data_IF_731775529531
#
_entry.id   IF_731775529531
#
_cell.length_a   1.000
_cell.length_b   1.000
_cell.length_c   1.000
_cell.angle_alpha   90.00
_cell.angle_beta   90.00
_cell.angle_gamma   90.00
#
_symmetry.space_group_name_H-M   'P 1'
#
loop_
_entity.id
_entity.type
_entity.pdbx_description
1 polymer ?
#
# COMPACT_ATOMS: atom_id res chain seq x y z
N UNK A 1 4.48 18.24 -0.82
CA UNK A 1 6.06 18.01 -1.54
C UNK A 1 5.98 17.53 -2.70
N UNK A 2 6.58 17.66 -3.79
CA UNK A 2 6.79 17.60 -5.15
C UNK A 2 7.82 16.96 -5.62
N UNK A 3 7.44 15.73 -6.75
CA UNK A 3 8.39 14.91 -7.29
C UNK A 3 8.43 15.26 -8.22
N UNK A 4 9.75 14.79 -8.93
CA UNK A 4 10.37 14.79 -10.56
C UNK A 4 10.91 13.54 -10.82
N UNK A 5 10.12 12.78 -12.02
CA UNK A 5 10.61 12.00 -12.66
C UNK A 5 11.56 11.66 -13.40
N UNK A 6 12.50 11.29 -13.45
CA UNK A 6 13.31 10.44 -14.50
C UNK A 6 13.42 9.35 -14.80
N UNK A 7 14.75 8.92 -15.34
CA UNK A 7 14.56 7.63 -15.64
C UNK A 7 16.12 7.27 -14.72
N UNK A 8 16.65 6.00 -14.58
CA UNK A 8 18.45 6.01 -14.00
C UNK A 8 19.26 6.27 -15.09
N UNK A 9 19.09 6.02 -16.41
CA UNK A 9 20.22 6.13 -17.15
C UNK A 9 19.87 8.04 -18.29
N UNK A 10 18.96 8.80 -17.78
CA UNK A 10 18.64 10.61 -17.83
C UNK A 10 17.00 10.00 -17.84
N UNK A 11 16.81 9.49 -19.54
CA UNK A 11 15.57 9.15 -20.03
C UNK A 11 15.41 7.88 -20.77
N UNK A 12 14.58 7.31 -21.45
CA UNK A 12 13.75 6.43 -21.87
C UNK A 12 15.41 5.91 -22.71
N UNK A 13 15.85 6.35 -23.36
CA UNK A 13 17.00 6.27 -24.19
C UNK A 13 17.97 6.86 -24.19
N UNK A 14 18.17 6.58 -22.58
CA UNK A 14 19.50 7.64 -21.93
C UNK A 14 19.85 9.53 -22.30
N UNK A 15 20.66 9.83 -22.26
CA UNK A 15 21.09 11.20 -22.58
C UNK A 15 22.08 11.09 -23.70
N UNK A 16 21.60 12.64 -24.75
CA UNK A 16 21.61 12.23 -26.06
C UNK A 16 23.75 12.51 -26.13
N UNK A 17 24.70 11.73 -26.73
CA UNK A 17 25.79 11.36 -26.66
C UNK A 17 26.87 12.82 -27.47
N UNK A 18 26.68 13.12 -28.56
CA UNK A 18 26.92 14.37 -28.85
C UNK A 18 26.78 15.69 -28.47
N UNK A 19 25.72 16.21 -27.35
CA UNK A 19 25.16 16.82 -26.93
C UNK A 19 27.39 17.50 -26.31
N UNK A 20 27.11 18.76 -26.46
CA UNK A 20 27.58 19.73 -25.85
C UNK A 20 27.87 19.72 -24.37
N UNK A 21 26.77 19.89 -24.16
CA UNK A 21 26.47 20.04 -22.57
C UNK A 21 26.80 18.48 -22.04
N UNK A 22 26.56 17.71 -22.48
CA UNK A 22 26.72 16.44 -21.77
C UNK A 22 27.85 16.30 -22.21
N UNK A 23 29.14 16.26 -22.51
CA UNK A 23 30.69 15.84 -23.04
C UNK A 23 31.22 15.57 -21.24
N UNK A 24 30.77 16.74 -20.73
CA UNK A 24 31.79 16.31 -19.07
C UNK A 24 31.24 15.20 -18.66
N UNK A 25 30.12 14.31 -19.00
CA UNK A 25 29.90 12.83 -18.23
C UNK A 25 30.08 12.25 -19.18
N UNK A 26 31.24 12.59 -20.29
CA UNK A 26 31.33 11.38 -21.20
C UNK A 26 30.30 10.03 -21.43
N UNK A 27 29.51 10.53 -22.20
CA UNK A 27 28.57 9.46 -22.28
C UNK A 27 28.63 8.74 -24.03
N UNK A 28 28.19 7.70 -23.93
CA UNK A 28 28.76 6.55 -24.91
C UNK A 28 27.26 5.84 -25.03
N UNK A 29 26.87 5.23 -26.44
CA UNK A 29 25.86 5.09 -27.36
C UNK A 29 26.38 3.45 -27.45
N UNK A 30 25.43 2.64 -25.81
CA UNK A 30 25.37 1.33 -25.61
C UNK A 30 24.77 0.46 -25.92
N UNK A 31 24.54 -0.40 -26.43
CA UNK A 31 23.78 -1.24 -26.67
C UNK A 31 23.40 -2.34 -25.57
N UNK A 32 22.07 -2.43 -25.06
CA UNK A 32 21.27 -3.25 -24.16
C UNK A 32 21.82 -4.84 -24.65
N UNK A 33 22.44 -5.77 -23.74
CA UNK A 33 22.66 -6.87 -24.29
C UNK A 33 22.04 -8.00 -23.30
N UNK A 34 20.69 -8.08 -23.63
CA UNK A 34 19.50 -9.44 -22.83
C UNK A 34 20.14 -10.45 -23.10
N UNK A 35 19.89 -11.04 -21.59
CA UNK A 35 20.10 -12.93 -21.07
C UNK A 35 18.89 -13.42 -21.84
N UNK A 36 19.19 -15.09 -21.53
CA UNK A 36 18.07 -15.88 -22.11
C UNK A 36 16.80 -15.41 -20.45
N UNK A 37 16.83 -15.39 -19.78
CA UNK A 37 16.59 -14.60 -18.76
C UNK A 37 15.51 -13.68 -19.18
N UNK A 38 16.28 -12.84 -19.00
CA UNK A 38 15.30 -11.08 -19.87
C UNK A 38 14.38 -11.25 -20.88
N UNK A 39 14.81 -12.36 -21.79
CA UNK A 39 13.69 -12.13 -23.26
C UNK A 39 13.15 -13.85 -22.86
N UNK A 40 13.10 -14.50 -21.58
CA UNK A 40 11.52 -15.49 -21.51
C UNK A 40 10.58 -15.54 -20.96
N UNK A 41 10.29 -13.86 -20.95
CA UNK A 41 8.92 -13.65 -20.75
C UNK A 41 8.40 -12.42 -22.09
N UNK A 42 7.66 -11.72 -21.85
CA UNK A 42 6.91 -11.25 -22.77
C UNK A 42 8.07 -9.76 -22.43
N UNK A 43 8.41 -9.55 -23.88
CA UNK A 43 9.15 -8.08 -23.98
C UNK A 43 8.31 -7.11 -24.22
N UNK A 44 8.87 -5.97 -23.44
CA UNK A 44 8.11 -4.80 -24.06
C UNK A 44 9.01 -4.39 -25.04
N UNK A 45 7.48 -3.45 -26.12
CA UNK A 45 8.20 -2.74 -26.72
C UNK A 45 9.44 -1.53 -26.59
N UNK A 46 9.48 -0.59 -25.58
CA UNK A 46 10.37 -0.26 -25.28
C UNK A 46 11.79 -0.98 -24.88
N UNK A 47 11.81 -2.68 -24.77
CA UNK A 47 12.93 -2.82 -24.83
C UNK A 47 13.77 -3.36 -25.74
N UNK A 48 12.82 -3.80 -26.90
CA UNK A 48 13.41 -3.85 -28.46
C UNK A 48 13.52 -2.31 -29.56
N UNK A 49 12.75 -1.15 -29.08
CA UNK A 49 13.50 0.13 -29.12
C UNK A 49 14.77 0.38 -28.94
N UNK A 50 14.98 -0.04 -27.73
CA UNK A 50 16.67 0.24 -26.86
C UNK A 50 17.20 0.09 -27.59
N UNK A 51 16.83 -1.97 -27.87
CA UNK A 51 17.85 -2.37 -28.31
C UNK A 51 18.56 -2.42 -29.69
N UNK A 52 17.49 -1.88 -30.57
CA UNK A 52 17.77 -1.20 -31.50
C UNK A 52 18.37 0.25 -31.65
N UNK A 53 18.14 0.83 -30.80
CA UNK A 53 19.04 2.40 -31.36
C UNK A 53 20.19 2.73 -29.96
N UNK A 54 20.06 1.75 -29.10
CA UNK A 54 21.13 2.05 -28.41
C UNK A 54 20.42 3.07 -27.16
N UNK A 55 21.44 3.06 -25.85
CA UNK A 55 21.50 3.85 -24.39
C UNK A 55 22.49 4.61 -24.90
N UNK A 56 21.96 5.94 -24.70
CA UNK A 56 23.35 7.64 -24.03
C UNK A 56 23.84 6.77 -22.92
N UNK A 57 24.57 6.47 -22.25
CA UNK A 57 25.02 5.63 -21.01
C UNK A 57 26.04 6.81 -20.70
N UNK A 58 25.81 7.21 -19.27
CA UNK A 58 26.80 7.73 -18.82
C UNK A 58 27.89 7.10 -18.46
N UNK A 59 29.24 7.34 -18.15
CA UNK A 59 30.48 6.98 -17.89
C UNK A 59 30.03 6.33 -16.12
N UNK A 60 30.25 5.17 -15.71
CA UNK A 60 30.27 5.28 -14.06
C UNK A 60 30.98 6.33 -13.35
N UNK A 61 32.48 6.37 -13.55
CA UNK A 61 32.97 7.56 -13.12
C UNK A 61 32.43 8.79 -13.06
N UNK A 62 31.31 9.40 -13.91
CA UNK A 62 30.79 10.86 -14.17
C UNK A 62 29.32 10.82 -13.51
N UNK A 63 28.87 9.19 -13.36
CA UNK A 63 27.44 9.42 -12.82
C UNK A 63 27.02 10.06 -11.88
N UNK A 64 27.82 10.37 -10.63
CA UNK A 64 27.53 11.22 -9.53
C UNK A 64 27.41 12.62 -9.99
N UNK A 65 28.27 13.00 -10.75
CA UNK A 65 28.38 14.82 -10.81
C UNK A 65 27.17 14.70 -11.72
N UNK A 66 26.74 13.81 -12.48
CA UNK A 66 25.52 14.09 -13.58
C UNK A 66 24.09 14.25 -12.67
N UNK A 67 24.00 13.12 -11.71
CA UNK A 67 22.75 13.18 -10.54
C UNK A 67 22.82 14.68 -9.80
N UNK A 68 24.27 14.94 -9.43
CA UNK A 68 23.97 15.93 -8.68
C UNK A 68 24.03 17.65 -9.20
N UNK A 69 24.54 17.12 -10.75
CA UNK A 69 23.70 18.73 -11.47
C UNK A 69 22.16 18.48 -11.56
N UNK A 70 21.61 17.51 -12.01
CA UNK A 70 19.98 17.40 -12.20
C UNK A 70 19.10 17.76 -10.91
N UNK A 71 19.70 17.22 -9.79
CA UNK A 71 19.04 16.99 -8.88
C UNK A 71 18.99 18.52 -7.52
N UNK A 72 20.09 18.84 -7.96
CA UNK A 72 20.27 20.35 -7.14
C UNK A 72 19.72 21.42 -7.85
N UNK A 73 19.94 21.16 -9.45
CA UNK A 73 18.69 22.11 -10.30
C UNK A 73 17.69 21.96 -9.99
N UNK A 74 16.49 20.57 -9.71
CA UNK A 74 15.29 20.39 -9.33
C UNK A 74 15.32 20.32 -8.00
N UNK A 75 16.32 20.64 -6.77
CA UNK A 75 15.88 21.23 -5.64
C UNK A 75 15.96 22.70 -5.76
N UNK A 76 16.61 23.52 -6.61
CA UNK A 76 16.81 24.88 -6.73
C UNK A 76 15.25 25.71 -7.53
N UNK A 77 14.53 24.51 -7.91
CA UNK A 77 12.87 24.67 -8.65
C UNK A 77 12.25 24.57 -7.44
N UNK A 78 12.69 24.28 -6.18
CA UNK A 78 11.50 23.51 -5.27
C UNK A 78 10.98 22.23 -4.89
N UNK A 79 11.76 21.52 -6.11
CA UNK A 79 11.29 19.88 -6.17
C UNK A 79 11.54 19.41 -5.07
N UNK A 80 10.60 18.72 -4.25
CA UNK A 80 11.00 18.02 -2.58
C UNK A 80 11.84 16.59 -3.22
N UNK A 81 11.88 15.69 -4.27
CA UNK A 81 12.26 14.48 -4.43
C UNK A 81 12.71 13.75 -5.77
N UNK A 82 12.57 12.95 -6.24
CA UNK A 82 12.80 12.20 -7.38
C UNK A 82 11.87 11.06 -7.34
N UNK A 83 11.06 10.59 -8.38
CA UNK A 83 11.05 9.21 -8.93
C UNK A 83 11.74 8.78 -10.12
N UNK A 84 12.65 7.72 -9.76
CA UNK A 84 13.90 7.05 -10.59
C UNK A 84 12.92 5.60 -11.72
N UNK A 85 13.03 5.75 -12.92
CA UNK A 85 12.15 4.93 -13.53
C UNK A 85 13.46 4.19 -14.23
N UNK A 86 13.28 3.17 -15.25
CA UNK A 86 13.89 2.26 -16.25
C UNK A 86 15.39 1.50 -15.34
N UNK A 87 15.05 1.39 -14.04
CA UNK A 87 16.38 1.09 -13.57
C UNK A 87 16.46 -0.55 -13.64
N UNK A 88 16.07 -1.30 -14.00
CA UNK A 88 16.05 -2.53 -14.74
C UNK A 88 17.05 -2.55 -15.76
N UNK A 89 17.25 -1.59 -16.79
CA UNK A 89 17.95 -1.89 -17.97
C UNK A 89 19.40 -2.15 -17.34
N UNK A 90 20.32 -1.50 -16.32
CA UNK A 90 21.41 -1.52 -15.88
C UNK A 90 21.85 -2.92 -15.79
N UNK A 91 21.48 -3.84 -16.03
CA UNK A 91 21.29 -5.55 -15.75
C UNK A 91 21.85 -5.77 -16.95
N UNK A 92 21.34 -4.95 -18.15
CA UNK A 92 22.01 -5.26 -19.26
C UNK A 92 22.79 -4.68 -19.91
N UNK A 93 23.37 -3.75 -19.29
CA UNK A 93 24.56 -2.90 -19.96
C UNK A 93 25.81 -2.38 -19.36
N UNK A 94 26.03 -3.91 -18.27
CA UNK A 94 27.82 -3.87 -17.69
C UNK A 94 28.34 -4.35 -18.29
N UNK A 95 28.52 -4.80 -19.47
CA UNK A 95 29.39 -5.32 -20.45
C UNK A 95 30.71 -4.26 -20.70
N UNK A 96 31.79 -4.14 -20.48
CA UNK A 96 33.01 -3.06 -20.23
C UNK A 96 32.81 -2.43 -18.83
N UNK A 97 31.72 -2.80 -17.79
CA UNK A 97 32.26 -1.84 -16.97
C UNK A 97 32.04 -2.60 -15.47
N UNK A 98 32.66 -3.88 -15.49
CA UNK A 98 32.70 -4.99 -14.22
C UNK A 98 31.80 -5.71 -14.49
N UNK A 99 30.88 -6.04 -15.28
CA UNK A 99 29.43 -6.64 -15.19
C UNK A 99 28.03 -5.94 -14.17
N UNK A 100 27.44 -6.55 -14.79
CA UNK A 100 25.80 -5.80 -14.16
C UNK A 100 25.68 -5.88 -12.58
N UNK A 101 26.69 -6.62 -11.85
CA UNK A 101 26.96 -6.32 -10.20
C UNK A 101 27.61 -4.65 -9.66
N UNK A 102 28.68 -4.56 -10.77
CA UNK A 102 29.18 -3.74 -10.23
C UNK A 102 28.78 -2.38 -11.15
N UNK A 103 28.37 -2.70 -12.17
CA UNK A 103 27.85 -1.45 -12.75
C UNK A 103 26.72 -0.75 -12.11
N UNK A 104 25.39 -1.70 -11.59
CA UNK A 104 24.00 -1.59 -11.31
C UNK A 104 24.58 -1.19 -9.72
N UNK A 105 25.42 -1.62 -9.11
CA UNK A 105 25.94 -0.77 -7.70
C UNK A 105 26.47 0.45 -7.48
N UNK A 106 27.41 0.78 -8.83
CA UNK A 106 28.01 1.96 -9.04
C UNK A 106 26.51 3.60 -9.54
N UNK A 107 25.63 2.77 -10.14
CA UNK A 107 24.80 3.64 -10.69
C UNK A 107 23.87 4.31 -9.13
N UNK A 108 23.55 2.72 -8.46
CA UNK A 108 22.36 2.94 -7.37
C UNK A 108 23.17 3.59 -6.08
N UNK A 109 24.62 3.60 -5.99
CA UNK A 109 25.09 4.42 -4.64
C UNK A 109 25.12 6.06 -5.12
N UNK A 110 25.81 6.15 -6.95
CA UNK A 110 25.82 7.77 -6.70
C UNK A 110 24.03 8.04 -7.21
N UNK A 111 22.98 6.77 -7.11
CA UNK A 111 21.59 7.98 -7.18
C UNK A 111 21.42 8.15 -6.09
N UNK A 112 21.72 7.53 -4.75
CA UNK A 112 21.70 7.81 -3.31
C UNK A 112 22.17 9.18 -2.66
N UNK A 113 23.88 8.77 -2.85
CA UNK A 113 24.16 9.75 -2.29
C UNK A 113 23.87 11.44 -3.17
N UNK A 114 23.47 11.31 -4.12
CA UNK A 114 22.61 12.46 -5.43
C UNK A 114 21.52 12.96 -4.51
N UNK A 115 20.85 12.31 -4.22
CA UNK A 115 19.16 12.38 -3.56
C UNK A 115 19.36 12.72 -2.12
N UNK A 116 20.44 11.66 -1.48
CA UNK A 116 20.84 12.78 0.09
C UNK A 116 21.28 13.64 0.54
N UNK A 117 21.98 13.87 -0.45
CA UNK A 117 22.58 15.19 -1.12
C UNK A 117 21.89 16.74 -0.97
N UNK A 118 21.04 16.23 -2.00
CA UNK A 118 20.27 17.79 -2.54
C UNK A 118 18.11 17.41 -2.02
N UNK A 119 18.08 16.36 -1.18
CA UNK A 119 16.62 16.04 -0.81
C UNK A 119 16.86 15.60 0.43
N UNK A 120 15.81 16.88 1.39
CA UNK A 120 16.06 17.14 2.59
C UNK A 120 14.96 15.59 3.25
N UNK A 121 15.21 14.84 2.70
CA UNK A 121 14.31 13.53 3.66
C UNK A 121 14.22 12.16 3.21
N UNK A 122 15.65 12.15 1.46
CA UNK A 122 15.79 11.54 1.05
C UNK A 122 15.14 10.23 0.25
N UNK A 123 13.95 11.30 -0.60
CA UNK A 123 13.03 11.47 -1.07
C UNK A 123 12.91 10.91 -2.51
N UNK A 124 13.36 9.55 -2.62
CA UNK A 124 13.49 8.74 -3.81
C UNK A 124 12.45 7.78 -3.74
N UNK A 125 12.07 7.25 -5.20
CA UNK A 125 10.83 6.85 -5.41
C UNK A 125 11.00 5.55 -6.44
N UNK A 126 12.02 4.53 -5.72
CA UNK A 126 12.58 3.77 -6.77
C UNK A 126 11.63 3.16 -7.64
N UNK A 127 11.62 3.24 -9.14
CA UNK A 127 10.60 2.36 -9.91
C UNK A 127 11.42 0.97 -11.09
N UNK A 128 10.67 0.19 -11.78
CA UNK A 128 11.19 -0.70 -12.58
C UNK A 128 12.42 -1.25 -11.83
N UNK A 129 12.51 -1.55 -10.29
CA UNK A 129 13.87 -2.09 -9.53
C UNK A 129 13.92 -3.84 -8.77
N UNK A 130 12.91 -3.71 -9.23
CA UNK A 130 12.90 -5.21 -8.70
C UNK A 130 13.64 -6.50 -8.90
N UNK A 131 15.05 -6.31 -9.78
CA UNK A 131 16.04 -7.03 -9.59
C UNK A 131 16.82 -7.16 -8.29
N UNK A 132 17.81 -8.73 -8.70
CA UNK A 132 18.50 -8.90 -7.43
C UNK A 132 19.59 -7.42 -6.79
N UNK A 133 20.38 -6.88 -8.25
CA UNK A 133 21.03 -6.22 -7.89
C UNK A 133 20.58 -4.55 -7.16
N UNK A 134 19.39 -4.42 -7.45
CA UNK A 134 18.54 -3.29 -6.48
C UNK A 134 18.60 -3.74 -5.05
N UNK A 135 17.95 -4.78 -4.76
CA UNK A 135 17.56 -5.58 -3.66
C UNK A 135 19.41 -5.60 -2.81
N UNK A 136 20.28 -5.82 -3.29
CA UNK A 136 21.52 -5.98 -2.86
C UNK A 136 22.58 -4.81 -2.59
N UNK A 137 22.25 -4.22 -3.77
CA UNK A 137 22.89 -2.86 -3.65
C UNK A 137 22.38 -1.50 -3.22
N UNK A 138 20.93 -1.40 -3.02
CA UNK A 138 20.55 -0.31 -2.48
C UNK A 138 20.72 -0.25 -0.87
N UNK A 139 20.80 1.12 -0.37
CA UNK A 139 21.37 0.99 0.98
C UNK A 139 20.09 2.56 1.51
N UNK A 140 20.06 3.18 1.27
CA UNK A 140 19.17 4.36 1.89
C UNK A 140 18.03 4.17 1.15
N UNK A 141 17.87 3.51 0.04
CA UNK A 141 16.62 4.16 -0.79
C UNK A 141 14.91 3.11 -0.29
N UNK A 142 14.26 3.73 0.23
CA UNK A 142 13.34 3.25 1.40
C UNK A 142 11.93 3.19 0.40
N UNK A 143 12.03 3.48 -0.72
CA UNK A 143 10.11 3.08 -1.04
C UNK A 143 10.25 2.83 -2.59
N UNK A 144 10.03 1.34 -3.09
CA UNK A 144 9.94 1.23 -4.37
C UNK A 144 8.79 0.66 -5.15
N UNK A 145 8.69 1.02 -6.23
CA UNK A 145 7.07 -0.35 -6.59
C UNK A 145 7.60 -1.80 -6.77
N UNK A 146 6.53 -1.92 -6.03
CA UNK A 146 6.36 -3.21 -6.45
C UNK A 146 5.21 -4.01 -7.38
N UNK A 147 4.93 -3.01 -9.09
CA UNK A 147 4.19 -3.82 -9.12
C UNK A 147 4.76 -3.42 -11.10
N UNK A 148 3.72 -3.81 -11.66
CA UNK A 148 3.77 -3.19 -13.42
C UNK A 148 2.71 -2.18 -12.72
N UNK A 149 3.10 -1.39 -14.08
CA UNK A 149 2.21 -0.12 -14.02
C UNK A 149 0.27 -0.20 -13.86
N UNK A 150 -0.34 0.63 -12.85
CA UNK A 150 -1.50 1.22 -13.24
C UNK A 150 -1.82 0.98 -14.55
N UNK A 151 -2.56 0.21 -15.08
CA UNK A 151 -2.90 0.41 -16.65
C UNK A 151 -4.57 0.71 -16.63
N UNK A 152 -5.61 2.23 -17.05
CA UNK A 152 -6.59 2.28 -16.32
C UNK A 152 -7.47 1.71 -17.29
N UNK A 153 -6.97 1.78 -18.93
CA UNK A 153 -7.70 0.95 -19.66
C UNK A 153 -7.36 -0.22 -20.20
N UNK A 154 -6.91 -1.33 -19.25
CA UNK A 154 -6.75 -2.68 -19.52
C UNK A 154 -7.33 -3.24 -18.22
N UNK A 155 -8.51 -3.29 -18.62
CA UNK A 155 -9.51 -4.26 -18.12
C UNK A 155 -8.80 -5.42 -16.80
N UNK A 156 -8.40 -6.45 -17.94
CA UNK A 156 -7.79 -7.55 -17.71
C UNK A 156 -6.37 -7.64 -16.37
N UNK A 157 -6.08 -6.04 -16.51
CA UNK A 157 -4.90 -5.51 -15.31
C UNK A 157 -5.37 -5.26 -14.24
N UNK A 158 -6.83 -4.99 -13.76
CA UNK A 158 -6.84 -4.67 -12.48
C UNK A 158 -6.52 -5.39 -11.58
N UNK A 159 -7.31 -6.62 -11.58
CA UNK A 159 -7.11 -7.76 -10.46
C UNK A 159 -5.98 -7.81 -10.24
N UNK A 160 -5.23 -8.16 -11.56
CA UNK A 160 -3.53 -8.68 -11.80
C UNK A 160 -2.89 -7.94 -10.74
N UNK A 161 -3.23 -6.28 -10.82
CA UNK A 161 -2.18 -5.53 -10.23
C UNK A 161 -2.79 -5.71 -8.67
N UNK A 162 -3.19 -5.70 -8.75
CA UNK A 162 -3.47 -6.20 -6.89
C UNK A 162 -3.02 -7.26 -6.36
N UNK A 163 -3.43 -8.26 -6.99
CA UNK A 163 -2.75 -9.21 -7.23
C UNK A 163 -1.13 -9.37 -7.00
N UNK A 164 -0.30 -9.05 -7.86
CA UNK A 164 0.98 -8.74 -7.58
C UNK A 164 1.66 -7.83 -6.71
N UNK A 165 0.60 -6.81 -6.18
CA UNK A 165 1.26 -5.77 -5.23
C UNK A 165 1.62 -6.12 -3.82
N UNK A 166 0.40 -7.84 -4.01
CA UNK A 166 -0.12 -7.92 -2.18
C UNK A 166 1.15 -9.43 -2.29
N UNK A 167 1.35 -9.86 -3.51
CA UNK A 167 2.81 -11.02 -3.19
C UNK A 167 3.67 -10.49 -3.47
N UNK A 168 3.98 -9.72 -4.30
CA UNK A 168 5.60 -9.05 -4.32
C UNK A 168 5.50 -8.47 -3.29
N UNK A 169 4.98 -7.72 -2.29
CA UNK A 169 4.58 -7.14 -0.82
C UNK A 169 5.29 -7.85 0.14
N UNK A 170 5.50 -9.37 -0.31
CA UNK A 170 5.87 -10.60 0.44
C UNK A 170 6.86 -10.15 0.94
N UNK A 171 7.97 -10.35 -0.16
CA UNK A 171 9.61 -10.32 -0.25
C UNK A 171 9.64 -8.95 0.30
N UNK A 172 9.29 -7.82 -0.67
CA UNK A 172 9.39 -6.34 -0.52
C UNK A 172 9.59 -5.97 0.60
N UNK A 173 8.37 -5.96 0.84
CA UNK A 173 7.87 -5.54 2.23
C UNK A 173 8.56 -5.37 3.47
N UNK A 174 9.50 -6.25 3.74
CA UNK A 174 10.33 -6.72 4.56
C UNK A 174 12.08 -5.75 4.22
N UNK A 175 11.96 -5.35 2.59
CA UNK A 175 13.45 -4.70 2.64
C UNK A 175 12.75 -2.92 2.43
N UNK A 176 11.73 -2.56 1.76
CA UNK A 176 11.54 -0.90 1.28
C UNK A 176 10.00 -1.25 1.45
N UNK A 177 9.71 0.28 1.58
CA UNK A 177 8.21 0.42 2.11
C UNK A 177 7.84 -0.04 0.50
N UNK A 178 6.80 -0.89 0.42
CA UNK A 178 6.16 -1.16 -1.42
C UNK A 178 5.50 0.23 -1.59
N UNK A 179 5.81 0.89 -2.90
CA UNK A 179 4.75 1.58 -3.83
C UNK A 179 4.20 0.85 -4.53
N UNK A 180 2.82 0.70 -4.09
CA UNK A 180 1.61 0.18 -5.21
C UNK A 180 1.47 0.64 -5.93
N UNK A 181 1.89 2.29 -6.60
CA UNK A 181 1.82 2.70 -7.92
C UNK A 181 0.14 3.60 -7.61
N UNK A 182 -0.23 4.14 -8.35
CA UNK A 182 -1.29 5.31 -8.68
C UNK A 182 -2.31 4.40 -8.79
N UNK A 183 -3.53 5.70 -9.02
CA UNK A 183 -4.84 4.66 -9.12
C UNK A 183 -5.67 5.90 -9.93
N UNK A 184 -7.01 5.52 -10.34
CA UNK A 184 -7.39 7.05 -10.74
C UNK A 184 -8.98 6.56 -9.73
N UNK A 185 -9.29 7.28 -9.04
CA UNK A 185 -10.62 7.73 -8.04
C UNK A 185 -11.88 7.72 -9.28
N UNK A 186 -11.72 8.43 -10.41
CA UNK A 186 -12.87 8.42 -11.22
C UNK A 186 -12.56 7.28 -12.46
N UNK A 187 -12.93 6.22 -11.63
CA UNK A 187 -12.70 4.59 -12.43
C UNK A 187 -13.39 3.70 -12.25
N UNK A 188 -14.17 3.13 -12.61
CA UNK A 188 -15.42 1.47 -12.32
C UNK A 188 -14.32 0.87 -11.47
N UNK A 189 -13.59 0.59 -11.12
CA UNK A 189 -12.37 0.00 -10.17
C UNK A 189 -12.03 0.47 -8.89
N UNK A 190 -12.22 1.97 -9.10
CA UNK A 190 -11.76 2.67 -7.75
C UNK A 190 -11.74 2.04 -6.90
N UNK A 191 -12.97 1.99 -6.44
CA UNK A 191 -13.58 1.34 -4.93
C UNK A 191 -12.74 0.23 -4.89
N UNK A 192 -11.97 -1.00 -5.64
CA UNK A 192 -11.80 -1.48 -5.71
C UNK A 192 -10.17 -1.80 -5.19
N UNK A 193 -9.62 -0.77 -5.84
CA UNK A 193 -7.89 -0.01 -5.98
C UNK A 193 -7.64 0.65 -4.70
N UNK A 194 -8.56 1.35 -3.66
CA UNK A 194 -8.57 2.26 -2.96
C UNK A 194 -8.72 1.43 -1.82
N UNK A 195 -9.68 0.39 -1.84
CA UNK A 195 -9.60 -0.65 -0.68
C UNK A 195 -8.03 -1.67 -0.42
N UNK A 196 -7.58 -1.82 -1.98
CA UNK A 196 -6.24 -2.40 -1.30
C UNK A 196 -5.08 -1.30 -1.13
N UNK A 197 -5.48 -0.33 -1.62
CA UNK A 197 -4.14 0.44 -0.58
C UNK A 197 -4.84 0.90 0.16
N UNK A 198 -5.42 0.69 1.23
CA UNK A 198 -5.61 0.66 2.54
C UNK A 198 -5.12 -0.47 3.52
N UNK A 199 -4.81 -1.50 2.36
CA UNK A 199 -4.58 -2.38 3.48
C UNK A 199 -2.84 -2.47 3.11
N UNK A 200 -2.46 -1.94 1.57
CA UNK A 200 -0.72 -1.45 1.82
C UNK A 200 0.27 -1.43 2.16
N UNK A 201 -0.13 -0.46 2.86
CA UNK A 201 0.74 0.37 4.08
C UNK A 201 1.45 1.39 3.35
N UNK A 202 1.45 1.65 2.22
CA UNK A 202 1.78 2.44 0.93
C UNK A 202 1.26 3.88 1.01
N UNK A 203 2.10 4.39 0.53
CA UNK A 203 1.18 5.55 -0.20
C UNK A 203 0.19 5.78 -1.10
N UNK A 204 -0.08 6.60 -1.17
CA UNK A 204 -1.31 7.07 -2.01
C UNK A 204 -1.31 7.98 -3.07
N UNK A 205 -1.87 7.50 -4.36
CA UNK A 205 -1.43 8.76 -5.30
C UNK A 205 -2.66 8.73 -6.08
N UNK A 206 -2.68 9.35 -6.77
CA UNK A 206 -4.46 9.81 -7.22
C UNK A 206 -3.69 10.19 -8.57
N UNK A 207 -3.83 9.79 -9.80
CA UNK A 207 -3.56 10.49 -11.17
C UNK A 207 -4.86 10.17 -12.11
N UNK A 208 -5.68 10.97 -11.39
CA UNK A 208 -6.93 11.49 -12.00
C UNK A 208 -6.55 12.78 -13.21
N UNK A 209 -7.52 13.17 -14.21
CA UNK A 209 -7.43 13.92 -14.96
C UNK A 209 -8.02 15.21 -13.70
N UNK A 210 -7.42 16.54 -14.40
CA UNK A 210 -7.61 17.51 -13.19
C UNK A 210 -9.25 18.20 -13.02
N UNK A 211 -9.95 18.29 -11.87
CA UNK A 211 -11.50 18.21 -11.67
C UNK A 211 -12.01 17.09 -12.70
N UNK A 212 -11.72 15.65 -12.22
CA UNK A 212 -12.11 14.43 -12.58
C UNK A 212 -11.53 13.57 -11.31
N UNK A 213 -12.48 13.98 -10.15
CA UNK A 213 -12.22 13.08 -8.73
C UNK A 213 -13.06 12.83 -8.32
N UNK A 214 -13.10 11.25 -8.08
CA UNK A 214 -14.52 10.80 -6.80
C UNK A 214 -13.87 10.91 -5.42
N UNK A 215 -14.49 11.94 -4.72
CA UNK A 215 -14.38 12.16 -3.87
C UNK A 215 -14.75 11.40 -2.44
N UNK A 216 -15.80 10.84 -2.71
CA UNK A 216 -16.27 9.74 -2.25
C UNK A 216 -15.63 8.20 -1.92
N UNK A 217 -14.65 8.00 -2.62
CA UNK A 217 -13.73 7.29 -2.32
C UNK A 217 -12.39 7.78 -2.07
N UNK A 218 -11.94 8.85 -2.20
CA UNK A 218 -10.90 9.51 -1.38
C UNK A 218 -10.96 9.63 -0.17
N UNK A 219 -11.86 10.46 -0.08
CA UNK A 219 -12.24 10.51 1.73
C UNK A 219 -12.46 9.19 2.57
N UNK A 220 -12.26 7.90 1.74
CA UNK A 220 -12.45 6.62 2.80
C UNK A 220 -10.85 6.44 2.79
N UNK A 221 -10.23 7.41 2.29
CA UNK A 221 -8.63 7.03 2.43
C UNK A 221 -7.61 8.61 2.72
N UNK A 222 -8.16 9.18 3.09
CA UNK A 222 -7.41 10.41 3.36
C UNK A 222 -8.13 11.13 4.28
N UNK A 223 -7.55 12.05 5.76
CA UNK A 223 -8.22 12.59 6.15
C UNK A 223 -8.47 14.13 5.44
N UNK A 224 -9.30 15.19 6.01
CA UNK A 224 -9.40 16.41 5.37
C UNK A 224 -7.84 17.22 5.83
N UNK A 225 -6.84 16.75 6.52
CA UNK A 225 -5.46 17.60 6.32
C UNK A 225 -4.53 16.74 5.41
N UNK A 226 -4.93 16.16 4.22
CA UNK A 226 -4.17 15.50 3.06
C UNK A 226 -3.49 13.82 3.77
N UNK A 227 -3.55 13.83 5.01
CA UNK A 227 -2.80 12.66 5.75
C UNK A 227 -3.63 11.21 5.90
N UNK A 228 -2.78 10.17 5.53
CA UNK A 228 -3.52 9.00 5.44
C UNK A 228 -3.64 8.20 6.82
N UNK A 229 -4.24 6.97 7.27
CA UNK A 229 -4.81 6.15 7.70
C UNK A 229 -3.55 5.45 7.68
N UNK A 230 -2.51 5.19 7.94
CA UNK A 230 -1.45 3.92 6.72
C UNK A 230 -1.30 2.86 7.77
N UNK A 231 -1.58 1.88 7.64
CA UNK A 231 -1.20 0.73 7.87
C UNK A 231 0.37 0.48 8.56
N UNK A 232 1.08 -0.36 9.41
CA UNK A 232 2.52 0.05 9.91
C UNK A 232 3.17 -1.07 9.22
N UNK A 233 2.57 -2.37 8.49
CA UNK A 233 3.10 -3.35 7.89
C UNK A 233 3.32 -3.08 6.38
N UNK A 234 3.79 -3.81 5.39
CA UNK A 234 3.51 -4.17 4.05
C UNK A 234 2.25 -4.87 3.85
N UNK A 235 0.75 -4.42 3.24
CA UNK A 235 0.24 -5.65 2.99
C UNK A 235 1.03 -6.45 2.08
N UNK A 236 0.09 -7.92 2.77
CA UNK A 236 0.47 -8.74 1.78
C UNK A 236 -0.70 -10.11 1.82
N UNK A 237 -0.63 -11.12 0.84
CA UNK A 237 -1.92 -12.60 1.33
C UNK A 237 -1.35 -12.79 2.48
N UNK A 238 -3.18 -13.65 2.95
CA UNK A 238 -2.73 -14.15 4.35
C UNK A 238 -2.63 -14.87 3.78
N UNK A 239 -2.23 -16.19 5.12
CA UNK A 239 -1.14 -17.90 4.81
C UNK A 239 -2.18 -18.99 4.02
N UNK A 240 -3.22 -18.88 3.94
CA UNK A 240 -4.13 -20.10 3.38
C UNK A 240 -4.40 -19.58 2.00
N UNK A 241 -4.38 -17.99 1.22
CA UNK A 241 -4.08 -18.10 -0.04
C UNK A 241 -2.27 -17.29 -0.92
N UNK A 242 -2.07 -18.19 -0.05
CA UNK A 242 -0.37 -17.71 -0.38
C UNK A 242 0.19 -18.86 -1.35
N UNK A 243 -0.71 -20.13 -1.42
CA UNK A 243 -0.17 -21.04 -2.90
C UNK A 243 -1.44 -21.37 -3.48
N UNK A 244 -2.78 -20.13 -3.85
CA UNK A 244 -3.61 -20.34 -4.51
C UNK A 244 -3.19 -19.41 -5.95
N UNK A 245 -4.42 -19.58 -6.73
CA UNK A 245 -3.70 -18.41 -8.03
C UNK A 245 -5.36 -17.64 -7.58
N UNK A 246 -5.95 -16.56 -7.50
CA UNK A 246 -6.66 -15.96 -7.14
C UNK A 246 -6.88 -14.93 -8.26
N UNK A 247 -6.41 -15.21 -9.47
CA UNK A 247 -6.53 -14.22 -10.75
C UNK A 247 -7.33 -15.07 -11.92
N UNK A 248 -6.71 -16.40 -11.87
CA UNK A 248 -7.32 -16.96 -13.04
C UNK A 248 -7.83 -19.16 -12.70
N UNK A 249 -7.69 -19.01 -11.57
CA UNK A 249 -7.95 -20.43 -11.16
C UNK A 249 -10.04 -21.36 -11.26
N UNK A 250 -10.26 -19.79 -11.15
CA UNK A 250 -12.20 -19.62 -10.83
C UNK A 250 -12.49 -20.13 -9.84
N UNK A 251 -12.05 -20.44 -8.61
CA UNK A 251 -12.13 -20.58 -7.21
C UNK A 251 -11.85 -19.73 -6.01
N UNK A 252 -10.39 -19.04 -6.12
CA UNK A 252 -9.55 -18.46 -4.99
C UNK A 252 -10.21 -16.93 -5.16
N UNK A 253 -10.15 -16.54 -3.69
CA UNK A 253 -10.44 -15.10 -3.23
C UNK A 253 -9.23 -14.90 -3.09
N UNK A 254 -8.10 -13.40 -3.17
CA UNK A 254 -7.79 -13.33 -2.45
C UNK A 254 -7.67 -12.34 -1.66
N UNK A 255 -7.29 -13.11 -0.21
CA UNK A 255 -7.51 -11.92 1.42
C UNK A 255 -5.84 -11.64 1.34
N UNK A 256 -6.23 -10.36 2.06
CA UNK A 256 -4.98 -9.56 1.90
C UNK A 256 -4.90 -8.76 3.78
N UNK A 257 -4.00 -9.17 4.49
CA UNK A 257 -3.86 -8.26 5.40
C UNK A 257 -2.72 -7.84 5.90
N UNK A 258 -3.22 -6.56 6.94
CA UNK A 258 -1.96 -5.61 8.07
C UNK A 258 -2.44 -5.87 9.04
N UNK A 259 -2.11 -4.50 10.14
CA UNK A 259 -1.80 -4.21 11.54
C UNK A 259 -1.76 -2.75 11.33
N UNK A 260 -2.60 -2.63 12.57
CA UNK A 260 -2.55 -0.91 13.03
C UNK A 260 -1.73 -1.02 14.42
N UNK A 261 -1.88 0.36 15.07
CA UNK A 261 -1.24 -0.08 16.75
C UNK A 261 -2.35 -1.03 18.03
N UNK A 262 -3.55 -1.39 17.51
CA UNK A 262 -4.55 -1.95 18.17
C UNK A 262 -5.12 -2.74 17.37
N UNK A 263 -5.30 -2.91 15.95
CA UNK A 263 -6.20 -3.62 15.43
C UNK A 263 -5.50 -4.53 14.22
N UNK A 264 -5.66 -5.48 13.81
CA UNK A 264 -5.56 -5.56 12.61
C UNK A 264 -6.66 -5.32 11.60
N UNK A 265 -6.81 -5.40 9.97
CA UNK A 265 -7.37 -5.26 9.27
C UNK A 265 -6.76 -6.86 8.13
N UNK A 266 -8.39 -6.43 7.36
CA UNK A 266 -7.90 -8.02 6.23
C UNK A 266 -8.91 -7.23 5.11
N UNK A 267 -8.78 -7.29 3.97
CA UNK A 267 -9.78 -7.19 2.30
C UNK A 267 -9.28 -8.17 2.17
N UNK A 268 -10.92 -8.40 1.32
CA UNK A 268 -10.82 -9.96 0.63
C UNK A 268 -11.78 -9.28 -0.74
N UNK A 269 -10.84 -9.63 -2.05
CA UNK A 269 -10.80 -9.53 -3.34
C UNK A 269 -10.94 -10.38 -4.60
N UNK A 270 -12.31 -10.71 -4.76
CA UNK A 270 -12.47 -11.37 -6.49
C UNK A 270 -11.51 -10.65 -7.06
N UNK A 271 -10.32 -11.41 -7.48
CA UNK A 271 -9.37 -10.92 -8.17
C UNK A 271 -9.58 -11.94 -9.64
N UNK A 272 -10.30 -12.62 -10.07
CA UNK A 272 -10.82 -13.52 -10.64
C UNK A 272 -10.64 -12.81 -12.11
N UNK A 273 -10.47 -13.64 -13.21
CA UNK A 273 -10.58 -12.70 -14.78
C UNK A 273 -9.63 -12.07 -15.21
N UNK A 274 -8.42 -11.93 -14.00
CA UNK A 274 -7.11 -11.73 -15.16
C UNK A 274 -7.11 -11.92 -16.20
N UNK A 275 -6.64 -11.86 -17.34
CA UNK A 275 -5.88 -12.19 -18.80
C UNK A 275 -4.81 -13.37 -18.29
N UNK A 276 -4.26 -14.15 -19.04
CA UNK A 276 -2.59 -14.84 -18.76
C UNK A 276 -1.78 -14.64 -17.89
N UNK A 277 -1.57 -14.80 -17.37
CA UNK A 277 -0.58 -14.33 -16.07
C UNK A 277 0.47 -15.88 -15.99
N UNK A 278 1.96 -15.95 -15.76
CA UNK A 278 2.55 -14.35 -16.39
C UNK A 278 2.52 -14.28 -17.89
N UNK A 279 2.24 -13.44 -18.43
CA UNK A 279 2.39 -13.07 -19.73
C UNK A 279 3.28 -13.59 -20.68
N UNK A 280 2.66 -14.38 -21.46
CA UNK A 280 3.48 -15.61 -22.67
C UNK A 280 3.44 -14.32 -23.90
N UNK A 281 4.68 -14.57 -24.37
CA UNK A 281 5.07 -14.27 -25.94
C UNK A 281 3.63 -14.20 -26.80
N UNK A 282 3.03 -13.48 -27.34
CA UNK A 282 1.43 -13.75 -28.18
C UNK A 282 0.57 -14.20 -27.24
N UNK A 283 0.22 -13.89 -26.18
CA UNK A 283 -0.52 -14.18 -25.40
C UNK A 283 -1.66 -12.54 -25.59
N UNK A 284 -3.02 -13.00 -26.03
CA UNK A 284 -3.96 -12.28 -26.20
C UNK A 284 -4.50 -11.83 -24.66
N UNK A 285 -4.83 -10.46 -24.24
CA UNK A 285 -5.38 -10.45 -23.06
C UNK A 285 -7.12 -9.93 -23.44
N UNK A 286 -7.67 -11.37 -23.20
CA UNK A 286 -8.78 -11.80 -23.85
C UNK A 286 -9.57 -11.45 -22.50
N UNK A 287 -10.75 -10.54 -22.03
CA UNK A 287 -11.51 -10.85 -21.35
C UNK A 287 -12.35 -12.21 -21.32
N UNK A 288 -11.96 -12.96 -19.72
CA UNK A 288 -12.97 -13.91 -20.18
C UNK A 288 -14.25 -14.06 -20.62
N UNK A 289 -13.96 -15.05 -22.30
CA UNK A 289 -15.55 -15.07 -23.03
C UNK A 289 -16.80 -15.65 -21.78
N UNK A 290 -17.20 -14.84 -21.44
CA UNK A 290 -19.05 -15.38 -20.53
C UNK A 290 -19.51 -14.13 -19.76
N UNK A 291 -20.13 -13.81 -19.88
CA UNK A 291 -21.13 -12.51 -18.79
C UNK A 291 -21.40 -12.45 -17.30
N UNK A 292 -21.04 -13.95 -16.84
CA UNK A 292 -21.42 -14.61 -15.81
C UNK A 292 -20.59 -14.01 -14.65
N UNK A 293 -20.96 -12.88 -13.92
CA UNK A 293 -19.98 -12.92 -12.38
C UNK A 293 -19.46 -13.50 -11.82
N UNK A 294 -18.46 -14.03 -11.67
CA UNK A 294 -17.89 -15.49 -10.98
C UNK A 294 -18.32 -14.93 -9.49
N UNK A 295 -19.05 -15.58 -8.85
CA UNK A 295 -19.58 -15.47 -7.66
C UNK A 295 -18.41 -16.47 -6.65
N UNK A 296 -17.75 -16.17 -6.05
CA UNK A 296 -16.57 -16.65 -5.47
C UNK A 296 -17.37 -16.70 -3.62
N UNK A 297 -16.57 -17.94 -2.39
CA UNK A 297 -17.02 -17.64 -1.55
C UNK A 297 -15.62 -18.05 -0.84
N UNK A 298 -15.32 -17.50 0.10
CA UNK A 298 -13.95 -17.46 1.71
C UNK A 298 -14.61 -17.51 2.83
N UNK A 299 -13.72 -18.15 3.33
CA UNK A 299 -13.94 -18.01 5.04
C UNK A 299 -12.83 -16.91 5.46
N UNK A 300 -13.58 -15.80 6.40
CA UNK A 300 -12.48 -15.01 7.45
C UNK A 300 -12.38 -15.45 8.58
N UNK A 301 -11.41 -15.05 8.66
CA UNK A 301 -11.28 -15.53 10.26
C UNK A 301 -10.08 -14.23 11.45
N UNK A 302 -10.25 -14.15 12.24
CA UNK A 302 -9.12 -13.36 13.33
C UNK A 302 -7.93 -13.84 13.13
N UNK A 303 -7.78 -14.72 12.80
CA UNK A 303 -6.56 -15.26 12.33
C UNK A 303 -5.91 -15.20 11.29
N UNK A 304 -6.45 -14.83 9.81
CA UNK A 304 -5.84 -14.16 9.24
C UNK A 304 -5.15 -12.78 9.12
N UNK A 305 -4.87 -12.56 10.53
CA UNK A 305 -3.72 -11.26 11.06
C UNK A 305 -2.91 -12.08 11.17
N UNK A 306 -1.85 -12.03 10.47
CA UNK A 306 -0.50 -13.29 11.46
C UNK A 306 -0.40 -12.76 12.67
N UNK A 307 0.15 -11.49 12.50
CA UNK A 307 0.54 -10.33 13.59
C UNK A 307 -0.47 -9.83 14.58
N UNK A 308 -1.62 -10.73 14.81
CA UNK A 308 -2.55 -10.03 15.40
C UNK A 308 -2.34 -10.32 17.30
N UNK A 309 -1.65 -11.17 17.37
CA UNK A 309 -1.07 -11.31 18.83
C UNK A 309 0.17 -9.81 19.42
N UNK A 310 0.73 -9.42 17.94
CA UNK A 310 2.05 -8.21 18.11
C UNK A 310 0.93 -7.29 18.93
N UNK A 311 0.05 -6.98 18.22
CA UNK A 311 -1.69 -5.95 18.87
C UNK A 311 -2.50 -6.17 19.72
N UNK A 312 -2.52 -7.18 19.98
CA UNK A 312 -3.39 -7.99 21.25
C UNK A 312 -2.27 -8.46 22.21
N UNK A 313 -2.58 -6.84 23.58
CA UNK A 313 -1.67 -6.91 25.16
C UNK A 313 -2.30 -7.91 25.98
N UNK A 314 -1.86 -7.91 27.13
CA UNK A 314 -2.33 -9.14 27.95
C UNK A 314 -3.29 -9.14 28.43
N UNK A 315 -4.15 -8.38 28.44
CA UNK A 315 -6.08 -7.74 28.80
C UNK A 315 -6.80 -8.81 27.40
N UNK A 316 -6.10 -9.40 26.52
CA UNK A 316 -6.81 -9.75 25.46
C UNK A 316 -7.01 -11.46 26.17
N UNK A 317 -9.14 -11.67 25.72
CA UNK A 317 -9.71 -12.57 26.41
C UNK A 317 -9.30 -13.63 25.05
N UNK A 318 -9.16 -13.26 24.20
CA UNK A 318 -9.21 -14.33 22.51
C UNK A 318 -9.95 -14.15 21.85
N UNK A 319 -10.94 -13.62 22.37
CA UNK A 319 -12.07 -12.81 20.89
C UNK A 319 -11.79 -11.27 20.66
N UNK A 320 -12.19 -11.09 19.38
CA UNK A 320 -11.97 -10.18 18.80
C UNK A 320 -13.46 -9.86 18.18
N UNK A 321 -13.77 -8.15 17.92
CA UNK A 321 -14.69 -7.59 17.16
C UNK A 321 -14.28 -7.60 15.68
N UNK A 322 -14.78 -7.79 15.04
CA UNK A 322 -15.18 -7.64 13.67
C UNK A 322 -16.07 -7.04 12.77
N UNK A 323 -15.10 -5.60 12.78
CA UNK A 323 -16.27 -4.73 11.70
C UNK A 323 -16.49 -5.03 10.36
N UNK A 324 -17.50 -4.71 9.93
CA UNK A 324 -17.51 -5.04 8.11
C UNK A 324 -17.58 -3.73 7.51
N UNK A 325 -16.87 -3.11 6.71
CA UNK A 325 -17.29 -1.99 6.37
C UNK A 325 -18.03 -1.97 5.00
N UNK A 326 -18.35 -2.32 4.11
CA UNK A 326 -19.39 -2.81 3.21
C UNK A 326 -20.95 -2.63 4.06
N UNK A 327 -21.29 -3.29 5.03
CA UNK A 327 -22.67 -3.59 5.72
C UNK A 327 -22.47 -2.49 6.36
N UNK A 328 -21.42 -2.32 7.57
CA UNK A 328 -21.80 -1.42 8.61
C UNK A 328 -21.50 -2.41 9.58
N UNK A 329 -21.38 -3.41 9.83
CA UNK A 329 -22.26 -4.13 10.99
C UNK A 329 -20.98 -4.85 12.00
N UNK A 330 -21.14 -5.12 13.17
CA UNK A 330 -20.22 -6.03 14.05
C UNK A 330 -20.67 -7.04 14.21
N UNK A 331 -19.47 -8.18 14.55
CA UNK A 331 -19.48 -9.77 15.03
C UNK A 331 -18.82 -9.92 15.99
N UNK A 332 -18.83 -10.45 17.34
CA UNK A 332 -18.01 -10.98 17.90
C UNK A 332 -17.49 -12.30 17.61
N UNK A 333 -16.37 -12.24 17.52
CA UNK A 333 -15.57 -13.59 16.81
C UNK A 333 -14.36 -14.46 18.11
N UNK A 334 -14.46 -15.71 18.19
CA UNK A 334 -13.46 -16.00 18.85
C UNK A 334 -11.96 -15.67 17.57
N UNK A 335 -10.72 -15.99 18.32
CA UNK A 335 -9.87 -15.95 17.36
C UNK A 335 -9.30 -17.00 16.04
N UNK A 336 -10.41 -18.18 16.82
CA UNK A 336 -10.03 -19.39 15.67
C UNK A 336 -11.51 -19.40 15.20
N UNK A 337 -12.07 -18.58 15.26
CA UNK A 337 -13.40 -18.79 14.16
C UNK A 337 -13.44 -18.12 13.62
N UNK A 338 -14.67 -18.74 12.26
CA UNK A 338 -14.36 -17.82 11.02
C UNK A 338 -15.77 -17.52 10.38
N UNK A 339 -16.25 -17.14 9.27
CA UNK A 339 -17.63 -17.24 8.51
C UNK A 339 -17.59 -16.73 7.15
N UNK A 340 -17.95 -17.38 6.45
CA UNK A 340 -17.85 -17.03 5.14
C UNK A 340 -18.44 -15.49 4.40
N UNK A 341 -17.75 -15.14 3.71
CA UNK A 341 -18.45 -13.98 2.41
C UNK A 341 -18.18 -14.59 1.17
N UNK A 342 -18.86 -13.81 0.26
CA UNK A 342 -18.81 -13.96 -1.22
C UNK A 342 -19.08 -13.23 -2.31
N UNK A 343 -18.19 -12.76 -2.99
CA UNK A 343 -17.69 -11.87 -3.65
C UNK A 343 -17.99 -12.03 -5.57
N UNK A 344 -18.19 -11.25 -5.72
CA UNK A 344 -18.42 -10.97 -7.55
C UNK A 344 -17.09 -10.59 -7.63
N UNK A 345 -16.87 -10.79 -9.20
CA UNK A 345 -15.65 -10.24 -9.65
C UNK A 345 -15.46 -8.36 -9.60
N UNK A 346 -14.33 -8.00 -9.40
CA UNK A 346 -14.07 -6.90 -9.05
C UNK A 346 -14.93 -6.10 -7.93
N UNK A 347 -15.30 -7.22 -7.05
CA UNK A 347 -15.96 -6.66 -5.22
C UNK A 347 -14.84 -7.06 -4.38
N UNK A 348 -14.73 -6.22 -3.58
CA UNK A 348 -14.30 -6.28 -2.16
C UNK A 348 -15.09 -6.08 -1.19
N UNK A 349 -14.21 -6.79 0.21
CA UNK A 349 -15.21 -6.52 1.42
C UNK A 349 -13.93 -5.73 2.38
N UNK A 350 -13.69 -5.36 3.33
CA UNK A 350 -12.54 -4.69 4.12
C UNK A 350 -13.19 -4.98 6.18
N UNK A 351 -12.57 -6.13 6.61
CA UNK A 351 -12.74 -5.99 8.01
C UNK A 351 -11.81 -5.54 8.83
N UNK A 352 -12.03 -4.77 9.77
CA UNK A 352 -11.52 -4.46 10.88
C UNK A 352 -11.60 -5.20 12.25
N UNK A 353 -10.53 -5.89 12.58
CA UNK A 353 -10.05 -7.19 13.26
C UNK A 353 -9.68 -6.35 14.97
N UNK A 354 -10.63 -6.08 15.41
CA UNK A 354 -9.78 -5.34 17.54
C UNK A 354 -9.90 -6.66 17.65
N UNK A 355 -8.63 -6.86 19.36
CA UNK A 355 -9.05 -8.00 19.67
C UNK A 355 -9.89 -7.23 20.82
N UNK A 356 -10.67 -7.94 21.65
CA UNK A 356 -11.39 -7.53 22.65
C UNK A 356 -10.73 -7.63 24.04
N UNK A 357 -10.71 -6.73 24.87
CA UNK A 357 -10.14 -6.51 25.88
C UNK A 357 -10.81 -6.42 27.21
N UNK A 358 -10.59 -7.13 28.44
CA UNK A 358 -10.86 -6.82 29.55
C UNK A 358 -10.76 -6.13 30.77
N UNK A 359 -11.11 -5.53 30.99
CA UNK A 359 -10.76 -4.34 32.14
C UNK A 359 -11.64 -4.29 33.24
N UNK A 360 -10.90 -4.33 34.54
CA UNK A 360 -12.07 -4.07 36.00
C UNK A 360 -12.94 -4.95 35.99
N UNK A 361 -14.04 -4.47 36.60
CA UNK A 361 -15.40 -4.94 36.29
C UNK A 361 -15.81 -5.84 35.10
N UNK A 362 -14.83 -6.68 34.71
CA UNK A 362 -14.65 -7.72 33.28
C UNK A 362 -15.73 -6.89 32.22
N UNK A 363 -15.01 -5.83 32.03
CA UNK A 363 -16.02 -4.91 31.13
C UNK A 363 -14.70 -5.49 29.64
N UNK A 364 -15.45 -5.54 28.63
CA UNK A 364 -15.09 -6.14 27.39
C UNK A 364 -15.15 -5.04 26.18
N UNK A 365 -14.23 -4.58 25.88
CA UNK A 365 -14.00 -3.08 24.80
C UNK A 365 -12.96 -3.71 23.77
N UNK A 366 -13.42 -3.15 22.68
CA UNK A 366 -12.34 -3.26 21.42
C UNK A 366 -12.30 -2.07 20.45
N UNK A 367 -11.63 -0.78 20.52
CA UNK A 367 -11.33 0.17 19.75
C UNK A 367 -11.70 -0.27 18.44
N UNK A 368 -12.33 0.27 17.21
CA UNK A 368 -12.63 0.11 15.87
C UNK A 368 -12.03 1.58 15.12
N UNK A 369 -12.12 2.51 15.38
CA UNK A 369 -11.36 3.60 15.13
C UNK A 369 -12.35 4.11 13.83
N UNK A 370 -11.97 5.34 12.88
CA UNK A 370 -12.71 5.68 12.08
C UNK A 370 -13.67 4.90 10.87
N UNK A 371 -15.23 4.49 11.41
CA UNK A 371 -15.92 3.72 11.13
C UNK A 371 -15.76 3.60 9.39
N UNK A 372 -15.58 4.93 8.81
CA UNK A 372 -15.88 5.51 7.24
C UNK A 372 -15.16 5.39 6.32
N UNK A 373 -13.59 5.10 7.13
CA UNK A 373 -12.52 5.13 6.18
C UNK A 373 -12.10 3.86 6.29
N UNK A 374 -11.79 3.18 4.75
CA UNK A 374 -11.35 1.60 4.44
C UNK A 374 -10.49 1.35 5.71
N UNK A 375 -8.95 1.86 6.01
CA UNK A 375 -8.47 1.45 7.52
C UNK A 375 -8.87 2.26 8.60
N UNK A 376 -10.26 2.19 9.29
CA UNK A 376 -10.62 2.53 10.20
C UNK A 376 -9.66 2.42 11.17
N UNK A 377 -8.92 1.79 11.76
CA UNK A 377 -8.03 1.27 13.13
C UNK A 377 -6.70 2.03 13.49
N UNK A 378 -6.32 2.44 11.82
CA UNK A 378 -5.52 3.34 11.50
C UNK A 378 -5.72 4.54 12.39
N UNK A 379 -6.53 5.22 13.05
CA UNK A 379 -6.97 6.37 13.41
C UNK A 379 -6.63 6.25 15.08
N UNK A 380 -6.59 4.83 15.78
CA UNK A 380 -6.16 4.71 17.07
C UNK A 380 -4.51 4.51 17.33
N UNK A 381 -4.24 5.63 18.33
CA UNK A 381 -3.18 5.52 18.76
C UNK A 381 -2.87 4.64 19.64
N UNK A 382 -3.98 4.95 20.89
CA UNK A 382 -3.54 4.31 22.25
C UNK A 382 -5.18 3.66 22.80
N UNK A 383 -4.64 2.98 23.68
CA UNK A 383 -5.58 2.23 24.71
C UNK A 383 -5.21 2.42 26.25
N UNK A 384 -5.93 2.88 27.02
CA UNK A 384 -5.68 2.65 28.76
C UNK A 384 -6.89 2.64 29.45
N UNK A 385 -6.79 1.81 30.26
CA UNK A 385 -8.43 1.71 31.39
C UNK A 385 -7.87 2.01 32.66
N UNK A 386 -8.56 2.76 33.19
CA UNK A 386 -8.32 3.14 35.07
C UNK A 386 -10.29 3.34 35.45
N UNK A 387 -9.42 3.59 36.61
CA UNK A 387 -10.77 3.81 37.12
C UNK A 387 -10.87 5.37 37.09
N UNK A 388 -11.74 6.49 37.08
CA UNK A 388 -12.03 7.59 37.00
C UNK A 388 -12.08 7.97 39.11
N UNK A 389 -12.16 9.57 38.84
CA UNK A 389 -12.36 9.98 40.01
C UNK A 389 -13.77 9.79 41.03
N UNK A 390 -14.30 8.91 40.58
CA UNK A 390 -15.82 8.42 40.90
C UNK A 390 -15.45 7.21 41.30
N UNK A 391 -14.28 6.23 40.98
CA UNK A 391 -14.21 5.08 40.86
C UNK A 391 -14.84 4.24 40.00
N UNK A 392 -15.54 4.65 39.16
CA UNK A 392 -15.92 3.81 37.77
C UNK A 392 -15.17 3.79 36.66
N UNK A 393 -15.41 2.57 36.26
CA UNK A 393 -14.41 2.38 35.20
C UNK A 393 -14.29 2.94 33.83
N UNK A 394 -13.03 3.34 33.69
CA UNK A 394 -13.28 4.26 32.33
C UNK A 394 -11.89 3.58 30.98
N UNK A 395 -12.62 3.43 29.67
CA UNK A 395 -11.29 3.49 28.64
C UNK A 395 -10.76 4.71 27.81
N UNK A 396 -9.67 4.86 28.17
CA UNK A 396 -9.41 6.59 27.72
C UNK A 396 -8.86 5.82 26.24
N UNK A 397 -9.15 6.71 25.35
CA UNK A 397 -8.54 6.51 23.67
C UNK A 397 -7.46 7.43 22.89
N UNK A 398 -6.70 7.30 22.92
CA UNK A 398 -6.08 8.34 21.76
C UNK A 398 -6.31 8.39 20.59
N UNK A 399 -7.20 8.86 19.79
CA UNK A 399 -7.28 8.94 18.65
C UNK A 399 -7.03 10.09 17.46
N UNK A 400 -6.70 10.05 16.15
CA UNK A 400 -6.81 11.15 15.21
C UNK A 400 -7.82 11.14 14.00
N UNK A 401 -8.11 12.29 13.87
CA UNK A 401 -9.00 12.46 12.59
C UNK A 401 -10.15 12.88 13.24
N UNK A 402 -11.26 12.94 12.60
CA UNK A 402 -12.45 13.47 12.32
C UNK A 402 -13.77 12.30 11.43
N UNK A 403 -14.78 12.19 11.79
CA UNK A 403 -15.89 11.70 11.44
C UNK A 403 -16.45 10.84 12.43
N UNK A 404 -17.04 9.47 12.01
CA UNK A 404 -17.87 8.38 12.98
C UNK A 404 -16.53 7.41 13.07
N UNK A 405 -16.76 7.82 14.80
CA UNK A 405 -15.65 6.95 15.65
C UNK A 405 -16.77 5.59 15.97
N UNK A 406 -16.02 4.03 16.11
CA UNK A 406 -16.34 3.11 16.79
C UNK A 406 -16.16 2.33 17.74
N UNK A 407 -16.61 1.72 18.41
CA UNK A 407 -15.69 0.19 18.81
C UNK A 407 -16.89 -0.64 19.48
N UNK A 408 -16.25 -1.87 20.00
CA UNK A 408 -17.04 -2.82 20.26
C UNK A 408 -16.93 -2.41 22.28
N UNK A 409 -18.05 -2.48 22.15
CA UNK A 409 -18.65 -2.49 24.10
C UNK A 409 -19.76 -3.89 24.43
N UNK A 410 -19.25 -4.51 25.42
CA UNK A 410 -20.43 -5.74 25.48
C UNK A 410 -21.64 -5.41 26.44
N UNK A 411 -21.13 -4.03 26.97
CA UNK A 411 -22.75 -3.36 27.50
C UNK A 411 -23.08 -1.35 27.32
N UNK A 412 -23.87 -1.04 27.37
CA UNK A 412 -23.87 0.01 27.05
C UNK A 412 -22.93 0.96 28.41
N UNK A 413 -22.51 2.14 27.89
CA UNK A 413 -21.41 2.98 28.73
C UNK A 413 -22.60 3.85 29.38
N UNK A 414 -22.12 4.78 30.26
CA UNK A 414 -22.96 5.60 31.21
C UNK A 414 -23.06 6.84 30.05
N UNK A 415 -21.55 7.17 29.58
CA UNK A 415 -21.21 8.40 28.96
C UNK A 415 -19.92 8.37 28.12
N UNK A 416 -19.94 8.91 27.31
CA UNK A 416 -19.12 9.14 26.13
C UNK A 416 -18.38 10.98 26.23
N UNK A 417 -17.24 11.35 26.12
CA UNK A 417 -16.48 12.26 26.03
C UNK A 417 -15.21 12.52 25.18
N UNK A 418 -15.22 13.43 24.52
CA UNK A 418 -14.24 14.01 23.52
C UNK A 418 -13.79 15.25 24.03
N UNK A 419 -12.41 15.08 24.70
CA UNK A 419 -11.35 16.35 25.00
C UNK A 419 -12.24 16.65 26.31
N UNK A 420 -12.83 15.97 27.11
CA UNK A 420 -13.33 16.51 28.25
C UNK A 420 -15.14 16.97 27.75
N UNK A 421 -15.31 17.15 26.83
CA UNK A 421 -16.40 17.58 26.52
C UNK A 421 -17.41 16.17 25.83
N UNK A 422 -18.41 16.10 26.85
CA UNK A 422 -19.59 14.96 26.38
C UNK A 422 -20.30 15.01 25.43
N UNK A 423 -20.53 13.16 24.78
CA UNK A 423 -20.74 13.43 23.20
C UNK A 423 -21.63 12.47 23.50
N UNK A 424 -23.24 12.79 22.58
CA UNK A 424 -24.08 12.17 22.27
C UNK A 424 -23.67 10.64 21.53
N UNK A 425 -24.12 9.15 22.12
CA UNK A 425 -23.70 8.24 21.16
C UNK A 425 -24.69 7.52 20.82
N UNK A 426 -24.38 6.43 19.94
CA UNK A 426 -25.42 5.68 19.55
C UNK A 426 -25.05 4.02 20.15
N UNK A 427 -25.86 3.48 20.88
CA UNK A 427 -25.15 1.64 21.08
C UNK A 427 -26.18 1.16 20.49
N UNK A 428 -25.75 -0.22 19.77
CA UNK A 428 -26.63 -1.07 19.66
C UNK A 428 -26.05 -2.52 20.39
N UNK A 429 -27.76 -2.48 21.37
CA UNK A 429 -27.24 -3.95 22.14
C UNK A 429 -26.99 -5.12 21.53
N UNK A 430 -27.43 -5.57 20.58
CA UNK A 430 -27.16 -6.99 19.97
C UNK A 430 -25.71 -6.81 19.39
N UNK A 431 -25.35 -6.25 18.86
CA UNK A 431 -24.10 -6.05 18.09
C UNK A 431 -22.84 -5.84 19.18
N UNK A 432 -23.36 -4.79 20.72
CA UNK A 432 -22.10 -4.28 20.78
C UNK A 432 -21.63 -2.99 20.38
N UNK A 433 -22.00 -2.33 19.04
CA UNK A 433 -21.54 -0.94 18.22
C UNK A 433 -21.98 -0.02 18.97
N UNK A 434 -20.63 0.18 19.43
CA UNK A 434 -20.93 1.85 20.08
C UNK A 434 -19.98 2.38 19.17
N UNK A 435 -20.65 4.28 18.45
CA UNK A 435 -20.61 4.65 17.89
C UNK A 435 -21.16 6.27 18.08
N UNK A 436 -20.09 7.25 17.66
CA UNK A 436 -20.45 8.73 18.05
C UNK A 436 -19.51 9.64 16.69
N UNK A 437 -19.64 10.95 17.00
CA UNK A 437 -19.54 11.82 15.76
C UNK A 437 -17.93 12.49 16.51
N UNK A 438 -16.79 12.84 15.97
CA UNK A 438 -15.54 13.00 16.41
C UNK A 438 -15.98 14.60 15.28
N UNK A 439 -16.08 15.53 15.92
CA UNK A 439 -15.91 16.91 15.46
C UNK A 439 -14.55 17.91 15.02
N UNK A 440 -14.54 18.94 14.55
CA UNK A 440 -13.27 19.59 14.76
C UNK A 440 -12.47 19.02 13.24
N UNK A 441 -10.90 19.33 13.50
CA UNK A 441 -9.91 18.86 12.90
C UNK A 441 -9.18 18.04 13.05
N UNK A 442 -7.99 17.24 11.97
CA UNK A 442 -7.45 16.38 12.46
C UNK A 442 -6.31 16.07 13.27
N UNK A 443 -6.40 16.62 14.27
CA UNK A 443 -5.64 16.64 15.25
C UNK A 443 -5.89 15.70 16.25
N UNK A 444 -4.61 15.07 17.20
CA UNK A 444 -5.10 14.18 18.19
C UNK A 444 -6.01 14.58 19.48
N UNK A 445 -6.99 13.62 19.72
CA UNK A 445 -8.04 13.91 20.67
C UNK A 445 -8.20 12.90 21.61
N UNK A 446 -8.74 13.06 23.18
CA UNK A 446 -8.70 12.40 23.89
C UNK A 446 -10.04 11.61 23.99
N UNK A 447 -11.02 10.82 23.76
CA UNK A 447 -12.03 9.98 24.10
C UNK A 447 -11.74 8.97 25.67
N UNK A 448 -12.70 9.42 26.44
CA UNK A 448 -13.35 8.92 27.06
C UNK A 448 -14.44 8.08 27.54
N UNK A 449 -14.51 6.93 27.42
CA UNK A 449 -16.33 6.29 27.87
C UNK A 449 -16.02 5.26 28.95
N UNK A 450 -17.42 5.97 30.03
CA UNK A 450 -17.43 5.62 31.57
C UNK A 450 -18.37 4.51 31.49
N UNK A 451 -18.06 3.42 32.66
CA UNK A 451 -18.96 2.57 32.84
C UNK A 451 -19.55 2.13 34.64
#
# INVERSE_FOLDING_TARGET
MIYTWHALVGYWGGVLPRSKVMRKYNPRLEFPMPSRSNVSHVICDTLVNVGKYGVGLIDPSKILSFYDDLHSYLASCGVDGVKVDVQNIVEMLGSGYGGRVEFSRQYQQALEESVDKNFKANNLISCMSLNTEYIYSSKVGAVARVSEDFMPNEPTFQTLHVAAVAFNSLLLGEIVVPDWDQFYSDHYTAYFHGAARALGGCSIYVSDRPGKHDFEVIKKLVLPDGSILRARKAGRPTRDCLFSDPVIDGKSLLKIWNVNNLTGIIGIFNCQRAGKWPPTPGAQYESPQGSADVLLSSRVSPSDVDSLEEIADEHWNGDCALYSFGSGSLSKMPRKGSFEVSLGTLKCEIYTVSPIRVFGDNIQFAPLGLVDMFNSGGAIKSLDCKKDSSGLMMAKIQVRGCGRFGAYSHRKPRSCAVDKKEKQFIYDAKEGLLTFKLDGDCNYKEIQIVY
#
